data_IF_769758860849
#
_entry.id   IF_769758860849
#
_cell.length_a   1.000
_cell.length_b   1.000
_cell.length_c   1.000
_cell.angle_alpha   90.00
_cell.angle_beta   90.00
_cell.angle_gamma   90.00
#
_symmetry.space_group_name_H-M   'P 1'
#
loop_
_entity.id
_entity.type
_entity.pdbx_description
1 polymer ?
#
# COMPACT_ATOMS: atom_id res chain seq x y z
N UNK A 1 18.86 -10.35 5.17
CA UNK A 1 18.91 -9.78 6.55
C UNK A 1 19.45 -8.41 6.82
N UNK A 2 18.61 -7.57 5.79
CA UNK A 2 18.46 -6.11 5.73
C UNK A 2 17.95 -5.16 7.01
N UNK A 3 18.62 -4.59 7.19
CA UNK A 3 17.79 -3.46 8.29
C UNK A 3 16.79 -2.76 8.10
N UNK A 4 15.29 -1.79 8.50
CA UNK A 4 14.04 -1.97 8.23
C UNK A 4 14.48 -0.28 7.00
N UNK A 5 15.37 0.52 7.51
CA UNK A 5 15.85 1.62 6.68
C UNK A 5 16.31 0.92 5.29
N UNK A 6 17.42 -0.15 4.86
CA UNK A 6 17.52 -0.62 3.86
C UNK A 6 16.58 -0.81 3.07
N UNK A 7 15.88 -1.54 3.44
CA UNK A 7 14.49 -2.18 2.78
C UNK A 7 13.49 -0.98 2.34
N UNK A 8 13.43 0.19 3.30
CA UNK A 8 12.30 1.20 2.82
C UNK A 8 13.19 1.65 1.83
N UNK A 9 14.57 2.44 1.71
CA UNK A 9 15.14 3.19 0.96
C UNK A 9 15.35 2.55 -0.45
N UNK A 10 16.36 1.29 -0.81
CA UNK A 10 17.34 0.91 -1.91
C UNK A 10 16.55 0.86 -2.87
N UNK A 11 15.00 0.31 -3.09
CA UNK A 11 14.26 0.52 -4.59
C UNK A 11 14.24 2.26 -4.98
N UNK A 12 14.46 2.93 -4.38
CA UNK A 12 13.96 4.03 -4.69
C UNK A 12 15.62 4.65 -4.72
N UNK A 13 16.80 4.43 -3.95
CA UNK A 13 18.10 4.79 -4.31
C UNK A 13 18.29 4.19 -5.67
N UNK A 14 18.41 3.00 -5.93
CA UNK A 14 18.26 2.22 -7.03
C UNK A 14 17.79 2.99 -8.54
N UNK A 15 16.40 3.04 -8.35
CA UNK A 15 15.63 2.89 -9.33
C UNK A 15 15.66 4.95 -9.52
N UNK A 16 15.22 5.89 -8.48
CA UNK A 16 15.33 7.31 -8.98
C UNK A 16 16.70 7.83 -8.37
N UNK A 17 17.52 7.11 -7.88
CA UNK A 17 18.58 7.91 -7.15
C UNK A 17 18.40 9.04 -6.13
N UNK A 18 17.44 8.74 -5.40
CA UNK A 18 16.86 8.95 -4.17
C UNK A 18 18.14 8.87 -3.00
N UNK A 19 18.00 9.79 -2.20
CA UNK A 19 18.99 9.49 -0.99
C UNK A 19 20.84 9.37 -1.61
N UNK A 20 21.09 10.30 -2.88
CA UNK A 20 22.42 9.84 -3.13
C UNK A 20 22.77 11.50 -3.37
N UNK A 21 23.59 11.78 -3.12
CA UNK A 21 24.51 12.95 -3.17
C UNK A 21 25.65 12.75 -4.60
N UNK A 22 25.71 13.95 -5.82
CA UNK A 22 26.42 13.74 -6.08
C UNK A 22 27.48 15.12 -5.70
N UNK A 23 29.05 14.00 -5.73
CA UNK A 23 30.51 14.94 -5.22
C UNK A 23 30.77 14.73 -6.35
N UNK A 24 31.30 15.32 -7.17
CA UNK A 24 32.00 15.66 -8.76
C UNK A 24 31.69 14.62 -9.43
N UNK A 25 32.20 13.86 -9.84
CA UNK A 25 31.53 12.53 -10.85
C UNK A 25 31.20 11.52 -10.19
N UNK A 26 31.08 11.06 -8.44
CA UNK A 26 30.95 10.07 -8.00
C UNK A 26 29.19 9.97 -7.64
N UNK A 27 28.57 9.22 -7.12
CA UNK A 27 27.31 9.39 -6.37
C UNK A 27 27.50 8.73 -4.95
N UNK A 28 27.10 9.25 -4.19
CA UNK A 28 27.36 8.46 -2.36
C UNK A 28 25.89 8.80 -1.81
N UNK A 29 25.48 7.58 -0.81
CA UNK A 29 24.59 7.38 -0.06
C UNK A 29 24.43 8.83 0.92
N UNK A 30 23.55 9.42 0.65
CA UNK A 30 23.55 10.59 1.90
C UNK A 30 22.83 9.67 3.29
N UNK A 31 23.15 9.14 4.17
CA UNK A 31 22.91 8.44 5.17
C UNK A 31 22.28 9.71 6.10
N UNK A 32 22.39 10.58 5.99
CA UNK A 32 20.99 11.37 7.22
C UNK A 32 19.63 11.48 6.47
N UNK A 33 19.86 11.89 5.43
CA UNK A 33 18.07 11.84 4.55
C UNK A 33 17.51 10.36 4.47
N UNK A 34 18.60 9.68 4.14
CA UNK A 34 17.81 7.78 4.30
C UNK A 34 17.32 7.95 5.46
N UNK A 35 18.35 8.38 6.82
CA UNK A 35 17.54 7.90 8.32
C UNK A 35 16.38 8.44 8.63
N UNK A 36 16.21 9.89 8.15
CA UNK A 36 15.48 10.71 8.56
C UNK A 36 14.16 9.96 7.67
N UNK A 37 13.97 9.79 6.45
CA UNK A 37 13.00 8.90 5.25
C UNK A 37 12.79 7.94 6.37
N UNK A 38 13.26 7.09 6.52
CA UNK A 38 13.01 5.96 7.39
C UNK A 38 12.05 5.74 8.45
N UNK A 39 12.55 7.10 9.45
CA UNK A 39 11.78 7.25 10.50
C UNK A 39 10.76 7.62 10.27
N UNK A 40 10.74 8.69 9.45
CA UNK A 40 9.18 9.02 9.21
C UNK A 40 8.48 7.77 8.38
N UNK A 41 8.89 7.15 7.70
CA UNK A 41 8.19 5.82 7.34
C UNK A 41 7.42 5.17 8.38
N UNK A 42 8.94 4.33 9.37
CA UNK A 42 8.36 4.24 10.82
C UNK A 42 6.85 4.84 11.48
N UNK A 43 7.26 6.14 11.44
CA UNK A 43 6.26 6.69 12.25
C UNK A 43 4.99 6.71 11.69
N UNK A 44 4.83 6.85 10.00
CA UNK A 44 3.84 7.30 9.39
C UNK A 44 2.75 6.14 9.83
N UNK A 45 3.20 5.13 9.47
CA UNK A 45 2.76 3.28 9.21
C UNK A 45 2.41 3.01 11.03
N UNK A 46 3.44 3.60 11.99
CA UNK A 46 2.93 2.82 12.74
C UNK A 46 3.95 1.99 12.68
N UNK A 47 5.34 1.14 12.21
CA UNK A 47 5.79 0.17 12.07
C UNK A 47 6.28 -0.15 13.80
N UNK A 48 6.30 -1.33 14.45
CA UNK A 48 6.44 -1.47 15.76
C UNK A 48 7.71 -2.47 15.50
N UNK A 49 9.08 -1.09 15.78
CA UNK A 49 10.29 -1.96 16.21
C UNK A 49 10.68 -1.20 17.49
N UNK A 50 12.30 -1.95 17.22
CA UNK A 50 13.23 -0.98 18.40
C UNK A 50 14.22 0.00 17.32
N UNK A 51 14.21 -0.01 16.52
CA UNK A 51 14.61 1.25 15.75
C UNK A 51 14.82 0.38 14.57
N UNK A 52 14.90 1.49 13.65
CA UNK A 52 15.21 1.28 11.86
C UNK A 52 16.34 0.27 11.40
N UNK A 53 17.60 0.55 12.50
CA UNK A 53 18.63 -0.31 12.21
C UNK A 53 18.35 -2.23 12.49
N UNK A 54 17.28 -2.49 13.06
CA UNK A 54 16.75 -3.78 13.34
C UNK A 54 16.46 -4.33 12.05
N UNK A 55 16.93 -5.65 11.74
CA UNK A 55 16.67 -6.31 10.83
C UNK A 55 15.04 -6.41 10.17
N UNK A 56 14.79 -5.81 9.05
CA UNK A 56 13.00 -6.16 8.95
C UNK A 56 12.60 -7.82 9.06
N UNK A 57 13.25 -8.55 8.87
CA UNK A 57 13.16 -9.88 8.87
C UNK A 57 12.53 -10.61 10.59
N UNK A 58 13.10 -10.16 11.35
CA UNK A 58 12.77 -9.91 12.99
C UNK A 58 11.70 -9.34 13.66
N UNK A 59 10.78 -8.39 12.49
CA UNK A 59 9.53 -7.87 12.69
C UNK A 59 8.19 -9.11 12.64
N UNK A 60 7.30 -8.80 13.26
CA UNK A 60 6.08 -9.43 13.27
C UNK A 60 5.63 -9.67 11.72
N UNK A 61 5.17 -10.46 11.16
CA UNK A 61 4.41 -10.22 9.44
C UNK A 61 3.24 -8.80 9.51
N UNK A 62 2.70 -8.47 10.62
CA UNK A 62 1.84 -7.21 10.13
C UNK A 62 2.99 -6.34 9.85
N UNK A 63 4.04 -6.08 10.53
CA UNK A 63 5.10 -4.82 10.50
C UNK A 63 5.82 -5.12 9.34
N UNK A 64 6.56 -6.63 8.99
CA UNK A 64 6.80 -6.92 7.62
C UNK A 64 5.88 -5.64 6.57
N UNK A 65 4.83 -6.27 6.35
CA UNK A 65 3.73 -5.94 5.30
C UNK A 65 3.95 -4.14 5.35
N UNK A 66 3.69 -3.74 6.33
CA UNK A 66 4.04 -2.18 7.06
C UNK A 66 5.14 -1.68 6.02
N UNK A 67 6.49 -2.34 6.27
CA UNK A 67 7.77 -2.11 5.70
C UNK A 67 8.06 -2.39 4.35
N UNK A 68 7.10 -3.10 3.43
CA UNK A 68 6.62 -3.53 2.40
C UNK A 68 6.30 -2.45 1.67
N UNK A 69 5.21 -1.90 2.44
CA UNK A 69 4.02 -0.55 1.72
C UNK A 69 5.24 0.62 1.96
N UNK A 70 5.84 1.03 2.81
CA UNK A 70 6.60 1.97 2.76
C UNK A 70 8.22 1.82 2.13
N UNK A 71 8.32 0.91 1.53
CA UNK A 71 9.08 0.88 0.62
C UNK A 71 8.42 0.89 -1.13
N UNK A 72 7.51 0.65 -0.87
CA UNK A 72 6.72 1.14 -2.26
C UNK A 72 6.49 2.49 -1.78
N UNK A 73 6.13 3.41 -1.25
CA UNK A 73 5.71 4.92 -1.23
C UNK A 73 6.71 5.88 -1.31
N UNK A 74 8.10 4.69 -0.88
CA UNK A 74 9.39 5.87 -1.07
C UNK A 74 9.72 6.22 -2.62
N UNK A 75 9.24 5.24 -3.56
CA UNK A 75 8.98 5.57 -4.89
C UNK A 75 8.69 6.49 -5.41
N UNK A 76 7.87 7.21 -4.63
CA UNK A 76 7.07 8.50 -5.12
C UNK A 76 5.93 7.18 -6.70
N UNK A 77 4.98 6.58 -6.30
CA UNK A 77 4.41 5.85 -7.57
C UNK A 77 3.20 6.99 -8.12
N UNK A 78 3.37 7.34 -9.45
CA UNK A 78 1.53 8.20 -9.81
C UNK A 78 0.98 7.16 -9.57
N UNK A 79 0.96 5.41 -9.71
CA UNK A 79 0.08 4.30 -9.66
C UNK A 79 0.41 3.58 -8.70
N UNK A 80 -0.48 2.81 -7.39
CA UNK A 80 -0.17 2.03 -6.23
C UNK A 80 -0.04 0.74 -6.68
N UNK A 81 -0.16 -0.34 -6.84
CA UNK A 81 -0.74 -1.26 -6.97
C UNK A 81 -0.55 -1.64 -5.48
N UNK A 82 -1.59 -2.88 -4.56
CA UNK A 82 -1.88 -3.09 -3.07
C UNK A 82 -2.41 -4.34 -3.28
N UNK A 83 -1.93 -5.53 -2.66
CA UNK A 83 -2.80 -6.49 -2.59
C UNK A 83 -2.86 -6.96 -1.38
N UNK A 84 -3.81 -7.07 -0.34
CA UNK A 84 -4.14 -7.13 0.89
C UNK A 84 -3.19 -6.76 1.69
N UNK A 85 -3.60 -5.50 1.60
CA UNK A 85 -2.74 -4.61 2.11
C UNK A 85 -2.61 -4.82 3.77
N UNK A 86 -3.62 -5.28 4.45
CA UNK A 86 -3.86 -5.43 5.73
C UNK A 86 -3.78 -6.57 6.19
N UNK A 87 -3.60 -7.63 5.21
CA UNK A 87 -3.20 -8.92 5.97
C UNK A 87 -2.13 -9.36 7.05
N UNK A 88 -2.78 -10.09 8.30
CA UNK A 88 -1.96 -10.18 9.11
C UNK A 88 -2.09 -8.56 10.00
N UNK A 89 -2.26 -7.85 9.90
CA UNK A 89 -1.94 -6.78 10.69
C UNK A 89 -3.09 -6.55 11.57
N UNK A 90 -3.34 -6.28 13.08
CA UNK A 90 -4.04 -6.03 13.78
C UNK A 90 -5.18 -5.08 13.41
N UNK A 91 -6.34 -5.01 14.23
CA UNK A 91 -7.73 -4.20 14.11
C UNK A 91 -7.42 -2.60 13.76
N UNK A 92 -6.69 -2.32 14.39
CA UNK A 92 -6.11 -0.90 15.01
C UNK A 92 -5.56 -0.31 13.61
N UNK A 93 -4.55 -0.76 13.51
CA UNK A 93 -3.45 -0.52 12.79
C UNK A 93 -3.68 -1.07 10.92
N UNK A 94 -5.10 -1.88 10.77
CA UNK A 94 -5.62 -2.34 9.43
C UNK A 94 -5.95 0.09 9.03
N UNK A 95 -7.27 0.53 9.73
CA UNK A 95 -8.19 1.49 9.83
C UNK A 95 -6.86 2.61 9.24
N UNK A 96 -5.56 2.39 9.76
CA UNK A 96 -4.57 3.31 10.01
C UNK A 96 -4.21 3.21 8.56
N UNK A 97 -3.50 2.41 7.95
CA UNK A 97 -3.07 1.45 6.33
C UNK A 97 -4.10 2.30 5.55
N UNK A 98 -5.56 2.21 5.53
CA UNK A 98 -6.32 2.17 4.79
C UNK A 98 -6.48 3.41 5.24
N UNK A 99 -6.88 4.55 5.29
CA UNK A 99 -7.15 5.90 5.58
C UNK A 99 -5.52 6.48 5.29
N UNK A 100 -4.51 6.03 5.17
CA UNK A 100 -3.18 6.31 4.92
C UNK A 100 -3.26 6.19 2.80
N UNK A 101 -3.06 5.15 2.57
CA UNK A 101 -4.36 4.90 1.21
C UNK A 101 -4.63 5.44 0.66
N UNK A 102 -6.18 5.76 1.33
CA UNK A 102 -6.93 6.76 0.62
C UNK A 102 -6.76 8.34 0.69
N UNK A 103 -5.59 8.74 1.61
CA UNK A 103 -5.31 9.92 2.07
C UNK A 103 -4.18 10.58 0.47
N UNK A 104 -3.29 9.19 0.62
CA UNK A 104 -2.15 9.58 -0.75
C UNK A 104 -3.24 9.81 -1.97
N UNK A 105 -4.06 9.03 -2.24
CA UNK A 105 -5.41 9.20 -3.50
C UNK A 105 -6.04 10.58 -3.00
N UNK A 106 -6.63 11.02 -2.10
CA UNK A 106 -7.31 12.24 -2.12
C UNK A 106 -6.23 13.74 -1.60
N UNK A 107 -5.33 13.44 -1.76
CA UNK A 107 -4.28 15.21 -1.71
C UNK A 107 -2.94 15.11 -2.04
N UNK A 108 -2.80 13.65 -2.64
CA UNK A 108 -1.56 13.60 -3.33
C UNK A 108 -1.73 12.98 -4.86
N UNK A 109 -2.86 13.17 -5.29
CA UNK A 109 -3.44 12.67 -6.68
C UNK A 109 -2.96 11.29 -6.82
N UNK A 110 -2.95 10.55 -6.39
CA UNK A 110 -2.34 8.67 -6.31
C UNK A 110 -2.90 8.04 -6.96
N UNK A 111 -3.12 7.66 -8.05
CA UNK A 111 -3.92 6.29 -8.17
C UNK A 111 -4.22 5.30 -7.21
N UNK A 112 -4.40 4.46 -7.09
CA UNK A 112 -4.65 3.48 -5.68
C UNK A 112 -5.05 2.57 -6.45
N UNK A 113 -4.47 1.13 -6.40
CA UNK A 113 -5.60 0.09 -7.07
C UNK A 113 -5.49 -0.97 -5.42
N UNK A 114 -6.48 -1.22 -5.08
CA UNK A 114 -6.25 -2.11 -3.63
C UNK A 114 -6.84 -3.60 -4.19
N UNK A 115 -6.34 -4.62 -4.14
CA UNK A 115 -6.80 -5.89 -4.17
C UNK A 115 -7.03 -6.64 -2.60
N UNK A 116 -8.40 -6.57 -2.04
CA UNK A 116 -8.50 -7.30 -0.93
C UNK A 116 -9.78 -8.37 -1.07
N UNK A 117 -9.41 -9.77 -0.20
CA UNK A 117 -10.77 -10.27 -0.16
C UNK A 117 -11.70 -10.08 0.89
N UNK A 118 -11.47 -9.01 1.68
CA UNK A 118 -12.28 -8.14 2.45
C UNK A 118 -13.39 -6.91 1.98
N UNK A 119 -14.51 -7.31 1.67
CA UNK A 119 -15.15 -6.55 1.36
C UNK A 119 -15.28 -5.34 2.15
N UNK A 120 -15.76 -5.38 3.40
CA UNK A 120 -15.90 -4.24 4.40
C UNK A 120 -14.65 -3.17 4.27
N UNK A 121 -13.23 -3.59 4.24
CA UNK A 121 -12.40 -3.05 3.59
C UNK A 121 -12.39 -2.13 2.16
N UNK A 122 -12.31 -2.57 1.74
CA UNK A 122 -12.81 -1.77 -0.19
C UNK A 122 -13.81 -0.82 0.01
N UNK A 123 -15.18 -1.08 0.62
CA UNK A 123 -16.22 -0.46 1.09
C UNK A 123 -15.88 0.47 1.38
N UNK A 124 -14.89 0.56 2.61
CA UNK A 124 -14.55 1.82 4.06
C UNK A 124 -13.39 2.78 2.66
N UNK A 125 -12.87 2.43 1.87
CA UNK A 125 -11.87 3.47 1.42
C UNK A 125 -12.09 3.72 -0.21
N UNK A 126 -12.38 2.79 -1.03
CA UNK A 126 -12.43 3.33 -2.69
C UNK A 126 -13.27 3.80 -2.99
N UNK A 127 -13.38 3.92 -3.95
CA UNK A 127 -14.53 4.76 -4.77
C UNK A 127 -15.63 4.25 -5.91
N UNK A 128 -14.99 3.24 -6.45
CA UNK A 128 -15.29 2.06 -7.12
C UNK A 128 -14.66 0.76 -7.01
N UNK A 129 -15.55 -0.23 -6.97
CA UNK A 129 -15.27 -1.60 -6.60
C UNK A 129 -15.06 -2.46 -8.07
N UNK A 130 -14.81 -3.17 -8.52
CA UNK A 130 -14.65 -4.30 -9.33
C UNK A 130 -14.47 -5.53 -8.97
N UNK A 131 -15.63 -6.18 -9.61
CA UNK A 131 -15.50 -7.94 -8.75
C UNK A 131 -15.05 -8.61 -9.70
N UNK A 132 -13.90 -9.32 -9.49
CA UNK A 132 -13.83 -10.47 -10.39
C UNK A 132 -14.03 -11.71 -10.39
N UNK A 133 -14.85 -12.42 -11.13
CA UNK A 133 -15.31 -14.02 -11.08
C UNK A 133 -14.88 -14.60 -12.05
N UNK A 134 -14.64 -15.64 -12.05
CA UNK A 134 -14.04 -16.70 -13.49
C UNK A 134 -12.60 -15.87 -14.14
N UNK A 135 -12.56 -15.60 -13.27
CA UNK A 135 -11.04 -14.51 -14.03
C UNK A 135 -11.31 -13.35 -15.08
N UNK A 136 -12.95 -12.73 -14.65
CA UNK A 136 -12.99 -12.00 -15.62
C UNK A 136 -13.33 -10.86 -14.53
N UNK A 137 -13.78 -9.55 -15.42
CA UNK A 137 -14.19 -8.27 -14.47
C UNK A 137 -15.75 -8.74 -14.42
N UNK A 138 -16.98 -8.95 -13.38
CA UNK A 138 -17.85 -9.21 -13.94
C UNK A 138 -18.86 -7.96 -13.74
N UNK A 139 -18.58 -7.08 -12.13
CA UNK A 139 -19.26 -5.75 -12.68
C UNK A 139 -18.41 -4.88 -11.86
N UNK A 140 -18.41 -3.34 -11.94
CA UNK A 140 -17.82 -2.19 -11.27
C UNK A 140 -18.89 -1.74 -10.01
N UNK A 141 -18.77 -1.84 -9.09
CA UNK A 141 -19.96 -1.55 -8.18
C UNK A 141 -19.39 -0.22 -7.24
N UNK A 142 -20.41 0.70 -7.03
CA UNK A 142 -20.34 1.76 -6.04
C UNK A 142 -19.96 1.18 -4.69
N UNK A 143 -19.20 1.40 -3.42
CA UNK A 143 -19.17 1.01 -1.83
C UNK A 143 -20.52 0.89 -1.12
N UNK A 144 -21.28 1.97 -1.72
CA UNK A 144 -22.51 2.17 -1.06
C UNK A 144 -23.55 1.25 -1.65
N UNK A 145 -23.69 0.23 -2.87
CA UNK A 145 -24.58 -0.68 -3.76
C UNK A 145 -24.38 -1.61 -2.49
N UNK A 146 -25.82 -2.10 -2.48
CA UNK A 146 -26.02 -3.28 -1.61
C UNK A 146 -25.95 -4.44 -1.87
N UNK A 147 -25.84 -5.03 -0.56
CA UNK A 147 -25.22 -6.30 -0.25
C UNK A 147 -25.41 -7.38 -1.14
N UNK A 148 -26.69 -7.40 -1.55
CA UNK A 148 -27.52 -8.43 -2.77
C UNK A 148 -26.90 -8.37 -4.10
N UNK A 149 -26.07 -7.21 -4.37
CA UNK A 149 -25.40 -6.95 -5.73
C UNK A 149 -24.24 -7.67 -5.60
N UNK A 150 -23.35 -7.39 -4.56
CA UNK A 150 -22.22 -7.63 -4.25
C UNK A 150 -22.24 -9.20 -4.33
N UNK A 151 -22.90 -9.22 -3.54
CA UNK A 151 -23.37 -10.92 -3.75
C UNK A 151 -23.35 -11.93 -5.13
N UNK A 152 -24.44 -11.34 -5.88
CA UNK A 152 -24.75 -11.86 -6.86
C UNK A 152 -23.47 -12.00 -7.87
N UNK A 153 -22.80 -10.74 -7.62
CA UNK A 153 -21.88 -10.44 -8.33
C UNK A 153 -20.44 -11.36 -8.26
N UNK A 154 -20.23 -11.87 -7.03
CA UNK A 154 -19.14 -12.59 -6.44
C UNK A 154 -19.42 -13.65 -6.73
N UNK A 155 -20.88 -14.27 -6.84
CA UNK A 155 -20.79 -15.77 -6.91
C UNK A 155 -21.18 -15.81 -8.44
N UNK A 156 -20.60 -15.45 -9.53
CA UNK A 156 -20.99 -15.19 -11.06
C UNK A 156 -22.58 -15.15 -11.48
N UNK A 157 -23.39 -14.94 -10.40
CA UNK A 157 -24.86 -14.83 -11.12
C UNK A 157 -24.92 -13.29 -11.56
N UNK A 158 -24.49 -12.56 -11.42
CA UNK A 158 -24.45 -11.15 -12.03
C UNK A 158 -25.14 -11.08 -13.21
N UNK A 159 -26.46 -10.79 -13.72
CA UNK A 159 -27.48 -10.38 -14.74
C UNK A 159 -27.45 -9.04 -15.13
N UNK A 160 -27.28 -8.11 -14.55
CA UNK A 160 -27.16 -6.99 -14.48
C UNK A 160 -26.10 -6.39 -15.66
N UNK A 161 -26.41 -5.60 -16.65
CA UNK A 161 -25.39 -4.51 -17.50
C UNK A 161 -24.31 -4.18 -16.62
N UNK A 162 -23.41 -3.79 -17.47
CA UNK A 162 -21.78 -3.12 -16.90
C UNK A 162 -22.31 -1.61 -16.49
N UNK A 163 -22.46 -1.53 -15.06
CA UNK A 163 -23.12 -0.03 -14.49
C UNK A 163 -21.66 0.18 -14.47
N UNK A 164 -21.52 1.57 -15.81
CA UNK A 164 -20.52 2.14 -15.87
C UNK A 164 -20.48 3.21 -15.10
N UNK A 165 -19.34 3.20 -14.04
CA UNK A 165 -19.21 4.18 -13.45
C UNK A 165 -18.63 5.80 -14.09
#
# INVERSE_FOLDING_TARGET
DESIEQNIIFSAMQTNGKFLKKIGWMRLYDGAAGKSHAEEMVKTLDIRCTGIKQPAGALSGGNQQKVCLARALTLEPDILFVSEPTRGIDIGAKKLVLEYLAKLNREQGMTVIIVSSELMELRSVADRIGIISDGKLACILKPDDSDADFGLAMSGAWKGGRKDA
#
